data_IF_879465861643
#
_entry.id   IF_879465861643
#
_cell.length_a   1.000
_cell.length_b   1.000
_cell.length_c   1.000
_cell.angle_alpha   90.00
_cell.angle_beta   90.00
_cell.angle_gamma   90.00
#
_symmetry.space_group_name_H-M   'P 1'
#
loop_
_entity.id
_entity.type
_entity.pdbx_description
1 polymer ?
#
# COMPACT_ATOMS: atom_id res chain seq x y z
N UNK A 1 17.13 11.70 22.81
CA UNK A 1 16.02 11.13 21.33
C UNK A 1 15.83 12.55 20.69
N UNK A 2 15.35 13.55 21.75
CA UNK A 2 14.66 14.61 21.16
C UNK A 2 15.36 15.58 19.82
N UNK A 3 16.69 15.48 19.60
CA UNK A 3 17.72 16.14 19.07
C UNK A 3 17.63 15.48 17.50
N UNK A 4 17.11 13.99 17.41
CA UNK A 4 17.42 13.20 16.13
C UNK A 4 15.67 13.31 15.57
N UNK A 5 14.82 13.66 16.18
CA UNK A 5 13.68 13.98 15.75
C UNK A 5 13.37 14.91 14.76
N UNK A 6 14.20 16.40 15.24
CA UNK A 6 14.12 17.39 14.31
C UNK A 6 14.95 17.56 12.85
N UNK A 7 15.75 16.70 12.58
CA UNK A 7 16.47 16.17 10.98
C UNK A 7 15.66 15.72 10.45
N UNK A 8 14.45 14.69 10.73
CA UNK A 8 13.66 14.29 9.27
C UNK A 8 12.45 15.19 9.37
N UNK A 9 12.42 16.13 10.20
CA UNK A 9 10.61 16.89 9.91
C UNK A 9 11.24 18.31 8.74
N UNK A 10 12.63 18.29 8.69
CA UNK A 10 13.26 19.14 7.47
C UNK A 10 13.21 19.03 6.17
N UNK A 11 12.60 17.70 5.26
CA UNK A 11 12.68 17.81 4.01
C UNK A 11 11.35 17.48 3.81
N UNK A 12 9.90 18.08 4.42
CA UNK A 12 8.45 18.16 3.96
C UNK A 12 8.53 19.41 3.20
N UNK A 13 9.56 19.94 2.43
CA UNK A 13 9.15 20.82 1.63
C UNK A 13 8.81 20.87 0.23
N UNK A 14 7.12 21.24 0.18
CA UNK A 14 6.84 21.18 -1.18
C UNK A 14 6.72 19.64 -2.12
N UNK A 15 5.46 19.26 -1.59
CA UNK A 15 4.67 18.26 -2.28
C UNK A 15 3.79 18.82 -2.74
N UNK A 16 4.02 18.83 -4.18
CA UNK A 16 2.61 19.19 -5.36
C UNK A 16 1.56 18.38 -5.33
N UNK A 17 0.79 18.44 -4.59
CA UNK A 17 -0.24 17.19 -4.84
C UNK A 17 -1.41 17.67 -6.45
N UNK A 18 -0.52 16.89 -7.43
CA UNK A 18 -1.92 17.18 -8.68
C UNK A 18 -3.18 16.94 -8.27
N UNK A 19 -4.31 17.62 -8.46
CA UNK A 19 -5.32 17.35 -8.10
C UNK A 19 -5.80 16.00 -9.00
N UNK A 20 -5.63 14.76 -8.37
CA UNK A 20 -5.88 13.34 -8.94
C UNK A 20 -7.95 13.45 -8.82
N UNK A 21 -8.02 13.80 -7.69
CA UNK A 21 -9.59 13.48 -7.32
C UNK A 21 -10.71 14.05 -7.79
N UNK A 22 -10.61 15.41 -8.70
CA UNK A 22 -11.86 16.35 -8.53
C UNK A 22 -12.31 15.52 -10.32
N UNK A 23 -13.35 14.23 -9.80
CA UNK A 23 -14.41 13.95 -10.92
C UNK A 23 -14.91 15.28 -11.16
N UNK A 24 -14.73 15.85 -12.43
CA UNK A 24 -15.37 17.10 -13.41
C UNK A 24 -16.99 17.09 -12.66
N UNK A 25 -17.32 18.17 -12.05
CA UNK A 25 -18.82 18.50 -11.48
C UNK A 25 -19.66 18.14 -12.85
N UNK A 26 -20.88 16.76 -12.36
CA UNK A 26 -21.39 16.60 -13.91
C UNK A 26 -22.66 17.48 -14.08
N UNK A 27 -23.06 18.12 -12.43
CA UNK A 27 -23.95 18.95 -12.53
C UNK A 27 -23.64 20.34 -12.82
N UNK A 28 -24.55 21.08 -13.09
CA UNK A 28 -23.95 22.94 -13.00
C UNK A 28 -24.72 22.94 -11.72
N UNK A 29 -24.55 24.34 -10.97
CA UNK A 29 -25.03 25.15 -9.92
C UNK A 29 -26.73 24.59 -9.67
N UNK A 30 -27.50 24.90 -11.01
CA UNK A 30 -29.04 24.44 -10.62
C UNK A 30 -29.92 22.73 -10.92
N UNK A 31 -28.08 22.17 -10.39
CA UNK A 31 -28.74 20.65 -10.28
C UNK A 31 -28.82 19.75 -11.96
N UNK A 32 -28.81 20.74 -12.89
CA UNK A 32 -28.77 19.96 -14.53
C UNK A 32 -27.55 19.62 -15.04
N UNK A 33 -27.54 18.09 -15.12
CA UNK A 33 -26.55 17.96 -16.07
C UNK A 33 -26.00 18.02 -16.94
N UNK A 34 -24.41 18.62 -16.86
CA UNK A 34 -23.93 19.23 -17.56
C UNK A 34 -24.06 19.41 -19.37
N UNK A 35 -24.41 19.73 -20.76
CA UNK A 35 -24.49 19.46 -21.58
C UNK A 35 -23.63 18.53 -22.18
N UNK A 36 -23.43 17.28 -23.05
CA UNK A 36 -22.18 16.48 -23.50
C UNK A 36 -21.88 17.51 -24.47
N UNK A 37 -20.68 18.05 -24.39
CA UNK A 37 -20.15 18.97 -25.90
C UNK A 37 -19.66 18.22 -27.11
N UNK A 38 -19.47 18.96 -27.94
CA UNK A 38 -19.08 18.67 -28.99
C UNK A 38 -17.44 18.69 -28.76
N UNK A 39 -16.62 18.05 -29.98
CA UNK A 39 -15.11 18.31 -29.60
C UNK A 39 -14.30 18.23 -30.75
N UNK A 40 -14.40 19.17 -31.28
CA UNK A 40 -12.93 19.57 -32.13
C UNK A 40 -11.77 19.39 -32.37
N UNK A 41 -10.74 19.15 -33.31
CA UNK A 41 -9.60 18.82 -33.25
C UNK A 41 -8.94 17.92 -32.80
N UNK A 42 -9.73 16.54 -32.70
CA UNK A 42 -9.56 15.19 -32.43
C UNK A 42 -8.43 14.49 -33.29
N UNK A 43 -7.49 14.05 -33.08
CA UNK A 43 -6.71 13.44 -34.56
C UNK A 43 -7.19 11.72 -34.56
N UNK A 44 -7.16 11.60 -35.67
CA UNK A 44 -7.72 10.40 -36.13
C UNK A 44 -6.89 9.06 -35.82
N UNK A 45 -6.69 8.14 -35.86
CA UNK A 45 -5.92 7.02 -35.50
C UNK A 45 -5.37 6.67 -36.63
N UNK A 46 -4.15 5.86 -36.52
CA UNK A 46 -4.12 5.07 -37.73
C UNK A 46 -4.50 4.44 -38.30
N UNK A 47 -4.93 4.04 -39.52
CA UNK A 47 -5.32 3.39 -40.46
C UNK A 47 -4.67 2.17 -41.32
N UNK A 48 -4.81 0.87 -40.59
CA UNK A 48 -3.58 -0.38 -41.26
C UNK A 48 -4.57 -1.11 -42.19
N UNK A 49 -4.31 -1.14 -43.59
CA UNK A 49 -4.79 -1.70 -45.05
C UNK A 49 -3.79 -2.82 -44.94
N UNK A 50 -4.00 -3.71 -45.61
CA UNK A 50 -3.22 -4.92 -46.16
C UNK A 50 -2.62 -4.13 -47.47
N UNK A 51 -3.29 -3.48 -48.42
CA UNK A 51 -2.52 -2.88 -49.64
C UNK A 51 -2.67 -1.15 -49.34
N UNK A 52 -1.85 -0.68 -49.84
CA UNK A 52 -2.22 1.01 -50.16
C UNK A 52 -3.34 1.54 -50.86
N UNK A 53 -3.80 0.79 -51.83
CA UNK A 53 -5.30 0.85 -52.66
C UNK A 53 -5.96 0.45 -52.29
N UNK A 54 -6.21 0.17 -51.06
CA UNK A 54 -7.14 0.07 -49.91
C UNK A 54 -7.11 1.16 -48.76
N UNK A 55 -6.48 2.00 -48.81
CA UNK A 55 -6.81 3.19 -47.96
C UNK A 55 -7.58 3.87 -48.75
N UNK A 56 -8.54 4.44 -48.10
CA UNK A 56 -9.42 6.07 -48.57
C UNK A 56 -8.82 7.15 -49.46
N UNK A 57 -9.26 7.71 -50.67
CA UNK A 57 -9.21 8.61 -51.55
C UNK A 57 -8.66 9.55 -50.62
N UNK A 58 -9.00 9.98 -49.50
CA UNK A 58 -8.59 11.69 -48.89
C UNK A 58 -7.49 10.90 -48.09
N UNK A 59 -7.23 9.71 -47.69
CA UNK A 59 -5.49 9.39 -47.12
C UNK A 59 -5.30 8.60 -47.80
N UNK A 60 -5.19 8.24 -49.18
CA UNK A 60 -4.55 7.58 -50.04
C UNK A 60 -2.95 8.33 -50.14
N UNK A 61 -1.57 7.50 -50.07
CA UNK A 61 -0.70 8.07 -50.53
C UNK A 61 -0.33 8.53 -51.68
N UNK A 62 0.24 9.83 -51.63
CA UNK A 62 0.38 10.84 -52.99
C UNK A 62 1.34 9.66 -53.76
N UNK A 63 1.76 9.63 -55.21
CA UNK A 63 3.06 9.41 -55.33
C UNK A 63 4.21 10.12 -54.79
N UNK A 64 5.30 9.26 -54.31
CA UNK A 64 6.60 9.66 -53.46
C UNK A 64 7.13 10.34 -54.58
N UNK A 65 8.40 11.43 -54.18
CA UNK A 65 9.30 12.46 -54.74
C UNK A 65 10.09 11.40 -55.46
N UNK A 66 10.70 12.14 -56.71
CA UNK A 66 11.63 10.78 -57.22
C UNK A 66 12.87 10.51 -56.60
N UNK A 67 12.91 9.45 -56.13
CA UNK A 67 14.09 8.92 -55.43
C UNK A 67 13.83 8.23 -53.94
N UNK A 68 12.38 8.41 -53.68
CA UNK A 68 12.22 7.74 -52.44
C UNK A 68 11.08 6.87 -52.98
N UNK A 69 10.66 5.75 -52.39
CA UNK A 69 10.00 4.78 -52.07
C UNK A 69 9.11 5.02 -51.05
N UNK A 70 7.60 4.67 -50.93
CA UNK A 70 6.52 4.46 -50.45
C UNK A 70 7.04 3.27 -49.26
N UNK A 71 6.81 3.14 -47.92
CA UNK A 71 7.10 2.33 -46.99
C UNK A 71 5.88 1.76 -45.97
N UNK A 72 6.31 0.75 -45.72
CA UNK A 72 4.55 0.30 -44.77
C UNK A 72 4.13 1.09 -44.00
N UNK A 73 4.79 2.13 -42.95
CA UNK A 73 4.50 3.43 -42.20
C UNK A 73 3.87 4.61 -43.18
N UNK A 74 3.53 4.03 -44.35
CA UNK A 74 2.58 4.85 -45.18
C UNK A 74 3.49 6.30 -44.96
N UNK A 75 4.45 6.50 -45.23
CA UNK A 75 5.70 7.50 -45.39
C UNK A 75 6.83 7.21 -46.62
N UNK A 76 7.37 8.31 -47.31
CA UNK A 76 7.89 8.07 -48.36
C UNK A 76 9.43 8.27 -47.78
N UNK A 77 9.94 7.32 -47.96
CA UNK A 77 11.81 7.27 -47.80
C UNK A 77 12.96 6.67 -48.75
N UNK A 78 13.83 7.57 -48.99
CA UNK A 78 14.88 7.12 -49.50
C UNK A 78 15.34 5.31 -49.70
N UNK A 79 15.29 4.70 -48.25
CA UNK A 79 15.52 3.17 -48.20
C UNK A 79 14.14 3.07 -47.19
N UNK A 80 13.43 1.89 -46.83
CA UNK A 80 12.48 1.33 -46.17
C UNK A 80 13.59 0.38 -44.65
N UNK A 81 14.82 0.17 -45.40
CA UNK A 81 15.29 -0.02 -43.63
C UNK A 81 15.25 0.73 -42.21
N UNK A 82 15.13 -0.49 -41.60
CA UNK A 82 14.78 0.13 -40.72
C UNK A 82 13.31 1.40 -39.67
N UNK A 83 12.72 0.98 -40.61
CA UNK A 83 11.20 1.98 -40.81
C UNK A 83 10.61 0.91 -39.70
N UNK A 84 9.73 1.41 -39.11
CA UNK A 84 8.73 0.52 -37.81
C UNK A 84 7.85 0.90 -38.46
N UNK A 85 6.91 -0.38 -38.80
CA UNK A 85 5.70 0.28 -39.33
C UNK A 85 4.67 0.04 -38.01
N UNK A 86 4.04 1.06 -38.00
CA UNK A 86 3.21 1.43 -36.76
C UNK A 86 1.70 0.37 -36.62
N UNK A 87 1.20 -0.46 -37.64
CA UNK A 87 0.17 -1.27 -37.27
C UNK A 87 1.02 -2.54 -37.02
N UNK A 88 1.93 -2.54 -36.46
CA UNK A 88 2.79 -4.02 -35.86
C UNK A 88 2.87 -3.96 -34.30
N UNK A 89 2.40 -2.89 -33.92
CA UNK A 89 2.70 -2.70 -32.48
C UNK A 89 3.47 -2.67 -31.89
N UNK A 90 5.08 -2.84 -32.19
CA UNK A 90 6.35 -3.42 -31.58
C UNK A 90 6.51 -4.95 -31.93
N UNK A 91 5.75 -5.97 -32.35
CA UNK A 91 5.55 -7.32 -32.83
C UNK A 91 6.48 -7.43 -33.73
N UNK A 92 7.22 -8.27 -33.85
CA UNK A 92 7.45 -8.77 -35.64
C UNK A 92 6.89 -9.38 -36.92
N UNK A 93 7.23 -9.12 -37.90
CA UNK A 93 6.37 -9.22 -39.49
C UNK A 93 5.95 -11.09 -39.06
N UNK A 94 6.79 -11.37 -38.44
CA UNK A 94 7.34 -13.21 -38.88
C UNK A 94 5.49 -13.62 -37.84
N UNK A 95 5.06 -12.52 -36.73
CA UNK A 95 4.02 -12.84 -35.33
C UNK A 95 2.62 -12.91 -36.79
N UNK A 96 2.67 -12.63 -37.72
CA UNK A 96 1.34 -11.84 -38.27
C UNK A 96 1.43 -12.97 -39.49
N UNK A 97 -0.14 -13.40 -39.88
CA UNK A 97 -0.43 -13.96 -41.14
C UNK A 97 -0.29 -13.11 -42.18
N UNK A 98 -0.83 -12.02 -41.97
CA UNK A 98 -0.60 -10.67 -43.09
C UNK A 98 -0.06 -9.49 -42.90
N UNK A 99 0.75 -8.97 -43.28
CA UNK A 99 1.22 -7.80 -43.14
C UNK A 99 0.35 -6.78 -43.39
N UNK A 100 0.41 -5.59 -43.00
CA UNK A 100 -0.69 -4.25 -42.61
C UNK A 100 0.11 -3.51 -43.13
N UNK A 101 -0.33 -2.30 -43.16
CA UNK A 101 0.66 -0.94 -43.90
C UNK A 101 -0.73 0.19 -43.58
N UNK A 102 0.47 0.85 -42.67
CA UNK A 102 -0.26 2.46 -42.30
C UNK A 102 -0.58 3.35 -43.74
N UNK A 103 -2.21 4.10 -43.37
CA UNK A 103 -2.25 4.69 -44.53
C UNK A 103 -1.48 6.16 -43.94
N UNK A 104 -0.61 6.92 -45.26
CA UNK A 104 0.16 8.46 -44.88
C UNK A 104 -0.54 9.01 -44.00
N UNK A 105 -2.10 9.72 -44.56
CA UNK A 105 -2.48 11.36 -43.40
C UNK A 105 -3.21 10.83 -42.30
N UNK A 106 -2.63 10.41 -41.33
CA UNK A 106 -3.50 10.76 -39.76
C UNK A 106 -3.70 12.07 -39.03
N UNK A 107 -3.01 13.11 -40.19
CA UNK A 107 -3.06 13.97 -39.36
C UNK A 107 -4.48 15.23 -39.76
N UNK A 108 -5.31 14.17 -40.18
CA UNK A 108 -7.05 14.67 -40.43
C UNK A 108 -7.74 14.82 -38.91
N UNK A 109 -7.98 15.85 -38.77
CA UNK A 109 -8.62 15.83 -37.40
C UNK A 109 -10.40 16.23 -37.64
N UNK A 110 -11.26 15.56 -36.31
CA UNK A 110 -12.56 15.42 -36.56
C UNK A 110 -13.07 16.01 -35.63
N UNK A 111 -14.62 16.39 -35.89
CA UNK A 111 -15.18 16.54 -34.73
C UNK A 111 -16.10 15.88 -34.25
N UNK A 112 -16.03 15.50 -33.13
CA UNK A 112 -17.23 14.28 -32.58
C UNK A 112 -18.32 14.99 -31.55
N UNK A 113 -19.40 14.65 -31.93
CA UNK A 113 -20.70 15.32 -31.53
C UNK A 113 -20.80 14.49 -29.90
N UNK A 114 -21.41 15.35 -29.00
CA UNK A 114 -21.69 15.00 -28.05
C UNK A 114 -20.69 13.61 -27.52
N UNK A 115 -19.34 14.76 -27.39
CA UNK A 115 -18.00 13.71 -26.81
C UNK A 115 -17.99 13.14 -25.72
N UNK A 116 -18.21 11.83 -25.30
CA UNK A 116 -18.34 11.09 -24.21
C UNK A 116 -17.00 10.25 -23.67
N UNK A 117 -16.19 10.97 -22.97
CA UNK A 117 -14.89 10.30 -22.08
C UNK A 117 -14.73 8.95 -22.21
N UNK A 118 -15.97 8.10 -21.31
CA UNK A 118 -15.56 7.00 -21.35
C UNK A 118 -15.93 6.01 -22.62
N UNK A 119 -16.58 6.40 -24.03
CA UNK A 119 -16.46 5.63 -25.42
C UNK A 119 -15.89 6.83 -26.09
N UNK A 120 -14.99 7.46 -25.72
CA UNK A 120 -14.26 8.48 -26.33
C UNK A 120 -13.39 7.29 -27.76
N UNK A 121 -12.99 6.88 -27.48
CA UNK A 121 -11.84 6.06 -28.65
C UNK A 121 -12.96 5.49 -30.06
N UNK A 122 -13.50 4.56 -29.54
CA UNK A 122 -15.07 4.39 -30.60
C UNK A 122 -15.69 5.59 -31.08
N UNK A 123 -16.16 6.49 -30.86
CA UNK A 123 -16.81 7.92 -31.16
C UNK A 123 -15.54 8.52 -32.34
N UNK A 124 -14.26 8.77 -31.91
CA UNK A 124 -13.00 9.31 -32.76
C UNK A 124 -13.16 8.46 -34.19
N UNK A 125 -12.61 7.38 -33.82
CA UNK A 125 -12.76 6.16 -35.27
C UNK A 125 -14.05 6.39 -36.12
N UNK A 126 -15.29 6.39 -35.19
CA UNK A 126 -16.73 6.33 -36.12
C UNK A 126 -16.88 7.67 -37.06
N UNK A 127 -16.09 8.46 -35.81
CA UNK A 127 -15.88 10.25 -36.74
C UNK A 127 -15.05 9.99 -37.64
N UNK A 128 -14.17 9.64 -37.91
CA UNK A 128 -12.99 9.12 -38.61
C UNK A 128 -13.25 8.57 -39.85
N UNK A 129 -13.73 7.45 -39.82
CA UNK A 129 -14.12 6.66 -40.84
C UNK A 129 -15.48 6.94 -41.59
N UNK A 130 -16.01 8.15 -40.52
CA UNK A 130 -17.39 8.90 -41.78
C UNK A 130 -16.98 9.72 -42.68
N UNK A 131 -15.61 10.40 -41.84
CA UNK A 131 -14.55 11.32 -42.58
C UNK A 131 -14.38 11.17 -44.18
N UNK A 132 -13.54 9.91 -43.49
CA UNK A 132 -13.20 9.05 -44.79
C UNK A 132 -13.79 8.17 -45.90
N UNK A 133 -15.40 8.38 -45.60
CA UNK A 133 -16.14 7.44 -46.29
C UNK A 133 -16.03 5.95 -46.61
N UNK A 134 -15.48 5.67 -45.03
CA UNK A 134 -15.65 3.94 -44.78
C UNK A 134 -16.95 3.71 -44.02
N UNK A 135 -17.58 4.25 -43.61
CA UNK A 135 -19.39 4.56 -43.24
C UNK A 135 -20.23 6.06 -43.67
N UNK A 136 -21.30 5.15 -43.96
CA UNK A 136 -22.11 6.31 -44.40
C UNK A 136 -22.04 7.69 -43.96
N UNK A 137 -22.39 8.74 -43.96
CA UNK A 137 -22.46 9.70 -43.30
C UNK A 137 -23.76 9.95 -42.22
N UNK A 138 -24.19 9.39 -42.95
CA UNK A 138 -25.96 9.45 -42.35
C UNK A 138 -26.10 8.30 -41.27
N UNK A 139 -24.96 7.31 -41.14
CA UNK A 139 -24.68 6.58 -39.99
C UNK A 139 -24.51 6.53 -38.41
N UNK A 140 -25.14 6.12 -37.97
CA UNK A 140 -25.09 6.38 -36.44
C UNK A 140 -24.25 5.35 -35.23
N UNK A 141 -23.52 6.36 -34.28
CA UNK A 141 -22.79 5.60 -33.71
C UNK A 141 -23.29 4.56 -32.84
N UNK A 142 -22.57 2.94 -33.36
CA UNK A 142 -23.47 1.79 -32.46
C UNK A 142 -24.21 1.57 -33.19
N UNK A 143 -23.88 1.42 -34.45
CA UNK A 143 -25.04 0.43 -36.02
C UNK A 143 -23.53 -0.28 -36.54
N UNK A 144 -23.87 -1.55 -36.33
CA UNK A 144 -22.61 -2.33 -37.17
C UNK A 144 -21.87 -2.18 -38.16
N UNK A 145 -21.37 -1.23 -38.69
CA UNK A 145 -20.12 -0.83 -39.75
C UNK A 145 -18.96 -0.56 -39.08
N UNK A 146 -18.04 -1.51 -38.58
CA UNK A 146 -16.81 -0.87 -37.87
C UNK A 146 -15.95 -1.41 -38.64
N UNK A 147 -14.48 -0.94 -38.72
CA UNK A 147 -13.25 -0.80 -39.38
C UNK A 147 -13.29 -1.95 -38.39
N UNK A 148 -12.25 -3.62 -38.54
CA UNK A 148 -12.20 -3.98 -37.25
C UNK A 148 -11.19 -3.75 -36.59
N UNK A 149 -10.94 -4.37 -35.51
CA UNK A 149 -10.32 -3.98 -34.39
C UNK A 149 -8.72 -4.96 -34.99
N UNK A 150 -7.55 -4.01 -33.92
CA UNK A 150 -6.61 -5.32 -34.36
C UNK A 150 -6.51 -6.49 -33.55
N UNK A 151 -5.97 -7.14 -34.62
CA UNK A 151 -5.90 -8.24 -34.15
C UNK A 151 -4.99 -9.01 -35.09
N UNK A 152 -3.83 -9.90 -34.18
CA UNK A 152 -2.69 -10.78 -34.94
C UNK A 152 -3.21 -11.71 -35.85
N UNK A 153 -4.15 -12.36 -36.05
CA UNK A 153 -4.98 -13.28 -36.97
C UNK A 153 -6.39 -12.53 -38.22
N UNK A 154 -6.52 -11.05 -37.98
CA UNK A 154 -7.34 -11.23 -38.63
C UNK A 154 -7.23 -10.47 -40.16
N UNK A 155 -8.67 -11.02 -41.05
CA UNK A 155 -9.18 -11.08 -41.89
C UNK A 155 -9.57 -9.66 -42.78
N UNK A 156 -9.62 -9.06 -42.40
CA UNK A 156 -10.51 -7.69 -42.38
C UNK A 156 -9.28 -6.89 -43.87
N UNK A 157 -10.27 -6.25 -44.69
CA UNK A 157 -8.86 -5.45 -45.15
C UNK A 157 -8.67 -3.91 -44.76
N UNK A 158 -9.39 -3.68 -43.75
CA UNK A 158 -8.97 -2.46 -43.35
C UNK A 158 -9.22 -3.16 -41.73
N UNK A 159 -7.98 -2.07 -40.72
CA UNK A 159 -8.27 -2.17 -39.01
C UNK A 159 -7.55 -1.30 -38.46
N UNK A 160 -8.13 -0.44 -37.26
CA UNK A 160 -8.10 0.62 -36.07
C UNK A 160 -6.39 -0.14 -35.94
N UNK A 161 -5.62 1.48 -36.21
CA UNK A 161 -4.14 0.89 -35.33
C UNK A 161 -4.61 1.01 -33.69
N UNK A 162 -4.99 0.34 -33.02
CA UNK A 162 -4.91 -0.32 -31.89
C UNK A 162 -4.44 -1.05 -30.93
N UNK A 163 -3.50 -0.69 -30.78
CA UNK A 163 -2.32 -1.57 -30.61
C UNK A 163 -2.88 -2.24 -29.05
N UNK A 164 -2.91 -3.45 -28.69
CA UNK A 164 -2.89 -4.56 -27.68
C UNK A 164 -2.51 -3.75 -26.33
N UNK A 165 -2.49 -3.33 -25.40
CA UNK A 165 -2.41 -2.99 -24.11
C UNK A 165 -1.52 -3.57 -23.83
N UNK A 166 0.08 -3.49 -23.49
CA UNK A 166 1.01 -3.95 -23.00
C UNK A 166 0.32 -4.83 -21.83
N UNK A 167 0.40 -6.08 -21.65
CA UNK A 167 -0.07 -7.10 -20.53
C UNK A 167 0.21 -6.55 -19.33
N UNK A 168 -0.59 -5.76 -18.62
CA UNK A 168 -0.09 -5.10 -17.39
C UNK A 168 0.44 -6.25 -16.54
N UNK A 169 1.76 -5.96 -16.08
CA UNK A 169 2.58 -6.69 -15.24
C UNK A 169 1.93 -6.67 -13.61
N UNK A 170 1.05 -8.13 -13.91
CA UNK A 170 0.64 -8.57 -12.71
C UNK A 170 1.74 -8.95 -10.96
N UNK A 171 1.95 -8.35 -9.91
CA UNK A 171 2.45 -8.44 -8.83
C UNK A 171 1.95 -9.80 -8.37
N UNK A 172 2.42 -10.83 -8.06
CA UNK A 172 2.37 -12.06 -7.49
C UNK A 172 2.68 -12.04 -6.28
N UNK A 173 2.74 -12.97 -5.29
CA UNK A 173 2.67 -13.04 -3.82
C UNK A 173 4.13 -13.16 -3.68
N UNK A 174 4.72 -14.12 -5.01
CA UNK A 174 5.69 -15.09 -4.80
C UNK A 174 7.07 -14.18 -5.59
N UNK A 175 6.66 -13.13 -5.93
CA UNK A 175 7.76 -12.29 -6.25
C UNK A 175 8.65 -12.19 -5.00
N UNK A 176 10.04 -11.47 -5.69
CA UNK A 176 10.82 -11.87 -4.06
C UNK A 176 11.04 -10.73 -3.28
N UNK A 177 10.73 -9.82 -3.75
CA UNK A 177 9.75 -8.48 -2.42
C UNK A 177 9.44 -9.20 -1.45
N UNK A 178 7.90 -9.66 -2.20
CA UNK A 178 6.87 -9.76 -1.09
C UNK A 178 7.42 -11.27 -0.43
N UNK A 179 8.23 -12.20 -1.08
CA UNK A 179 9.04 -13.29 -0.33
C UNK A 179 10.02 -12.70 0.97
N UNK A 180 10.51 -11.66 0.74
CA UNK A 180 12.08 -11.10 1.69
C UNK A 180 10.75 -10.26 2.46
N UNK A 181 9.98 -9.68 2.27
CA UNK A 181 8.91 -9.03 3.27
C UNK A 181 8.51 -10.39 4.28
N UNK A 182 7.51 -10.64 3.84
CA UNK A 182 6.99 -12.14 4.65
C UNK A 182 8.27 -12.62 5.42
N UNK A 183 9.64 -13.50 4.70
CA UNK A 183 10.23 -13.76 5.45
C UNK A 183 10.85 -12.87 6.99
N UNK A 184 11.09 -11.83 6.53
CA UNK A 184 11.69 -10.63 7.90
C UNK A 184 10.49 -10.56 8.99
N UNK A 185 9.21 -10.24 8.42
CA UNK A 185 7.99 -9.98 8.96
C UNK A 185 7.35 -11.39 10.68
N UNK A 186 7.56 -12.35 9.62
CA UNK A 186 7.80 -13.82 9.90
C UNK A 186 8.72 -14.22 11.44
N UNK A 187 10.29 -13.63 10.76
CA UNK A 187 11.40 -13.62 11.39
C UNK A 187 11.38 -13.11 13.29
N UNK A 188 10.87 -11.49 12.58
CA UNK A 188 10.55 -10.74 13.80
C UNK A 188 9.61 -11.25 14.81
N UNK A 189 8.47 -11.83 14.07
CA UNK A 189 7.12 -12.59 15.06
C UNK A 189 7.94 -13.46 16.15
N UNK A 190 8.58 -14.29 15.34
CA UNK A 190 9.43 -15.77 15.87
C UNK A 190 10.15 -14.84 17.09
N UNK A 191 10.55 -13.95 16.73
CA UNK A 191 12.09 -13.61 17.81
C UNK A 191 11.14 -12.95 18.67
N UNK A 192 9.86 -12.46 18.75
CA UNK A 192 9.30 -12.04 19.83
C UNK A 192 8.88 -13.20 20.80
N UNK A 193 8.51 -13.84 19.77
CA UNK A 193 7.69 -15.45 20.84
C UNK A 193 8.98 -16.32 21.84
N UNK A 194 9.61 -16.16 21.07
CA UNK A 194 11.19 -16.52 21.45
C UNK A 194 11.55 -15.92 23.10
N UNK A 195 11.47 -14.58 22.81
CA UNK A 195 11.40 -13.47 23.84
C UNK A 195 10.68 -13.61 25.16
N UNK A 196 9.26 -13.53 24.63
CA UNK A 196 8.19 -13.51 25.38
C UNK A 196 8.27 -15.05 26.31
N UNK A 197 8.80 -16.30 26.09
CA UNK A 197 8.76 -17.41 26.51
C UNK A 197 10.32 -17.10 26.94
N UNK A 198 11.03 -17.40 26.44
CA UNK A 198 12.38 -16.76 27.59
C UNK A 198 12.40 -15.67 29.04
N UNK A 199 11.35 -14.14 29.00
CA UNK A 199 11.04 -13.77 29.71
C UNK A 199 10.53 -14.68 30.58
N UNK A 200 9.36 -15.04 30.14
CA UNK A 200 8.44 -15.78 31.41
C UNK A 200 9.24 -17.08 32.02
N UNK A 201 10.09 -17.94 31.51
CA UNK A 201 10.77 -18.73 32.04
C UNK A 201 11.53 -18.33 32.92
N UNK A 202 12.93 -17.31 32.85
CA UNK A 202 13.41 -16.43 33.57
C UNK A 202 12.56 -15.80 34.98
N UNK A 203 10.95 -15.23 34.41
CA UNK A 203 10.63 -14.38 35.56
C UNK A 203 9.40 -15.63 36.52
N UNK A 204 9.54 -16.54 35.86
CA UNK A 204 8.60 -17.75 37.05
C UNK A 204 9.10 -17.51 38.09
N UNK A 205 10.49 -17.89 38.45
CA UNK A 205 11.31 -17.81 39.74
C UNK A 205 10.79 -16.75 40.71
N UNK A 206 10.88 -15.21 40.21
CA UNK A 206 10.56 -14.30 40.97
C UNK A 206 9.17 -14.10 40.99
N UNK A 207 8.15 -14.80 40.45
CA UNK A 207 6.92 -14.50 40.82
C UNK A 207 6.42 -16.03 41.64
N UNK A 208 7.21 -17.10 41.57
CA UNK A 208 6.78 -17.82 42.55
C UNK A 208 7.10 -16.92 43.97
N UNK A 209 8.73 -16.72 44.51
CA UNK A 209 9.07 -16.07 45.62
C UNK A 209 7.89 -15.32 45.97
N UNK A 210 7.40 -13.93 45.26
CA UNK A 210 6.31 -12.89 45.21
C UNK A 210 5.05 -13.38 45.77
N UNK A 211 4.64 -14.70 45.15
CA UNK A 211 3.38 -15.77 45.93
C UNK A 211 3.61 -15.75 47.67
N UNK A 212 4.60 -16.49 47.60
CA UNK A 212 5.12 -16.77 49.03
C UNK A 212 5.38 -15.66 49.93
N UNK A 213 5.86 -14.30 49.79
CA UNK A 213 6.11 -13.63 50.76
C UNK A 213 4.87 -12.81 50.64
N UNK A 214 3.60 -12.67 49.73
CA UNK A 214 2.50 -11.97 49.53
C UNK A 214 1.65 -12.86 51.08
N UNK A 215 1.94 -14.19 51.10
CA UNK A 215 0.84 -14.60 51.93
C UNK A 215 1.17 -14.78 53.65
N UNK A 216 2.69 -14.07 54.08
CA UNK A 216 3.00 -13.58 54.97
C UNK A 216 1.94 -12.90 55.53
N UNK A 217 1.39 -13.23 56.93
CA UNK A 217 0.05 -12.51 57.82
C UNK A 217 0.70 -11.31 57.71
N UNK A 218 -0.13 -10.20 57.40
CA UNK A 218 0.07 -9.14 58.01
C UNK A 218 -0.26 -9.37 59.30
N UNK A 219 0.65 -9.45 60.24
CA UNK A 219 0.47 -9.01 61.59
C UNK A 219 -0.21 -7.43 61.84
N UNK A 220 -1.22 -7.53 62.56
CA UNK A 220 -2.05 -5.96 62.35
C UNK A 220 -0.92 -6.07 63.23
N UNK A 221 -0.13 -4.65 62.88
CA UNK A 221 0.69 -4.00 64.23
C UNK A 221 -0.64 -3.00 64.23
N UNK A 222 -1.84 -3.53 65.18
CA UNK A 222 -2.94 -2.61 65.33
C UNK A 222 -1.93 -0.96 66.12
N UNK A 223 -1.84 0.03 65.33
CA UNK A 223 -1.43 1.49 66.27
C UNK A 223 -2.10 1.45 67.40
N UNK A 224 -1.76 0.30 68.27
CA UNK A 224 -2.12 0.72 70.15
C UNK A 224 -1.76 2.07 70.60
N UNK A 225 -3.09 3.60 70.10
CA UNK A 225 -2.88 4.63 70.34
C UNK A 225 -3.35 4.39 72.12
N UNK A 226 -3.10 4.10 73.01
CA UNK A 226 -3.81 4.48 74.06
C UNK A 226 -4.76 4.73 74.60
N UNK A 227 -5.88 3.55 74.61
CA UNK A 227 -7.24 4.67 75.25
C UNK A 227 -7.79 3.20 75.79
N UNK A 228 -7.57 4.00 77.17
CA UNK A 228 -8.65 3.60 78.46
C UNK A 228 -9.81 3.34 77.91
N UNK A 229 -10.04 1.33 78.07
CA UNK A 229 -11.53 1.11 78.88
C UNK A 229 -12.00 -0.04 78.19
N UNK A 230 -12.05 -0.98 79.64
CA UNK A 230 -13.34 -2.14 79.36
C UNK A 230 -13.58 -3.01 78.12
N UNK A 231 -12.49 -4.44 79.05
CA UNK A 231 -13.39 -5.62 79.21
C UNK A 231 -14.66 -5.55 78.46
N UNK A 232 -15.13 -6.80 77.64
CA UNK A 232 -16.26 -7.37 77.46
C UNK A 232 -15.96 -8.56 76.67
N UNK A 233 -16.51 -9.55 77.29
CA UNK A 233 -15.99 -11.15 77.08
C UNK A 233 -17.20 -11.62 76.16
N UNK A 234 -16.44 -12.37 74.77
CA UNK A 234 -17.23 -12.78 73.74
C UNK A 234 -16.52 -13.96 73.08
N UNK A 235 -17.19 -15.32 73.37
CA UNK A 235 -17.13 -16.34 72.33
C UNK A 235 -15.87 -16.76 71.28
N UNK A 236 -15.14 -17.40 70.93
CA UNK A 236 -14.48 -18.18 70.38
C UNK A 236 -15.45 -19.00 69.43
N UNK A 237 -15.37 -18.43 68.09
CA UNK A 237 -16.08 -19.07 67.11
C UNK A 237 -14.68 -19.82 66.02
N UNK A 238 -14.35 -20.65 65.91
CA UNK A 238 -13.60 -21.68 65.21
C UNK A 238 -14.14 -22.10 64.01
N UNK A 239 -13.81 -21.95 62.96
CA UNK A 239 -14.37 -22.20 61.45
C UNK A 239 -13.38 -22.61 60.80
N UNK A 240 -12.96 -23.47 60.12
CA UNK A 240 -11.45 -23.93 59.14
C UNK A 240 -12.30 -24.10 57.95
N UNK A 241 -12.55 -23.04 57.58
CA UNK A 241 -12.99 -22.47 55.28
C UNK A 241 -12.05 -22.55 54.92
N UNK A 242 -10.97 -23.67 54.28
CA UNK A 242 -10.46 -24.14 53.47
C UNK A 242 -11.27 -23.78 51.77
N UNK A 243 -10.91 -22.41 51.66
CA UNK A 243 -11.47 -22.13 50.36
C UNK A 243 -10.12 -22.42 49.73
N UNK A 244 -10.05 -23.42 48.86
CA UNK A 244 -9.19 -23.89 47.57
C UNK A 244 -9.33 -22.81 46.35
N UNK A 245 -8.72 -21.93 46.83
CA UNK A 245 -8.78 -20.76 45.06
C UNK A 245 -7.98 -21.33 44.25
N UNK A 246 -9.15 -21.41 42.57
CA UNK A 246 -8.06 -22.30 41.73
C UNK A 246 -6.94 -21.31 41.75
N UNK A 247 -5.70 -22.01 41.15
CA UNK A 247 -3.70 -21.36 40.92
C UNK A 247 -4.19 -21.27 39.93
N UNK A 248 -4.80 -19.40 39.08
CA UNK A 248 -4.35 -18.72 38.72
C UNK A 248 -3.41 -18.25 38.14
N UNK A 249 -2.77 -18.25 37.45
CA UNK A 249 -1.52 -17.28 37.21
C UNK A 249 -1.45 -15.40 36.58
N UNK A 250 -2.09 -15.41 38.23
CA UNK A 250 -2.57 -13.98 38.11
C UNK A 250 -1.41 -12.99 38.58
N UNK A 251 -0.60 -12.72 37.95
CA UNK A 251 0.11 -11.64 37.93
C UNK A 251 -0.49 -10.15 38.55
N UNK A 252 -0.29 -9.78 40.01
CA UNK A 252 -1.32 -8.97 41.00
C UNK A 252 -0.80 -7.54 39.97
N UNK A 253 -1.70 -6.84 39.93
CA UNK A 253 -1.77 -6.07 38.93
C UNK A 253 -2.33 -4.47 40.03
N UNK A 254 -1.56 -3.37 39.47
CA UNK A 254 -1.52 -2.56 40.87
C UNK A 254 -2.99 -1.85 41.17
N UNK A 255 -3.97 -2.44 39.93
CA UNK A 255 -5.60 -2.15 40.58
C UNK A 255 -5.98 -2.80 41.56
N UNK A 256 -5.65 -4.12 42.00
CA UNK A 256 -5.46 -4.85 42.87
C UNK A 256 -5.20 -4.73 44.39
N UNK A 257 -4.61 -3.76 44.21
CA UNK A 257 -3.44 -3.37 45.68
C UNK A 257 -4.72 -2.26 46.20
N UNK A 258 -4.69 -2.83 47.76
CA UNK A 258 -5.10 -1.22 49.07
C UNK A 258 -5.26 0.10 48.50
N UNK A 259 -5.71 1.17 49.01
CA UNK A 259 -5.79 2.70 48.50
C UNK A 259 -4.75 2.51 49.34
N UNK A 260 -3.37 3.47 48.92
CA UNK A 260 -2.30 4.18 49.68
C UNK A 260 -1.12 3.12 49.35
N UNK A 261 -1.23 2.08 48.84
CA UNK A 261 -0.39 0.57 48.64
C UNK A 261 0.72 1.00 47.64
N UNK A 262 2.28 0.47 47.57
CA UNK A 262 2.64 0.65 46.70
C UNK A 262 3.48 -0.62 45.53
N UNK A 263 3.23 -0.70 44.84
CA UNK A 263 3.88 -2.16 44.43
C UNK A 263 5.36 -1.46 43.72
N UNK A 264 6.26 -2.20 44.19
CA UNK A 264 7.43 -1.70 43.91
C UNK A 264 8.56 -3.19 43.06
N UNK A 265 8.72 -3.00 42.19
CA UNK A 265 9.35 -4.14 40.59
C UNK A 265 10.40 -3.65 40.70
N UNK A 266 11.49 -4.72 41.25
CA UNK A 266 12.98 -4.73 40.59
C UNK A 266 12.96 -5.09 39.04
N UNK A 267 14.26 -4.81 38.55
CA UNK A 267 14.52 -5.12 37.02
C UNK A 267 15.68 -4.90 36.79
N UNK A 268 16.43 -5.49 36.21
CA UNK A 268 17.90 -5.94 35.27
C UNK A 268 18.26 -5.90 34.25
N UNK A 269 19.40 -5.39 33.68
CA UNK A 269 19.41 -5.16 32.52
C UNK A 269 19.70 -6.56 31.74
N UNK A 270 18.95 -7.30 30.67
CA UNK A 270 19.68 -8.40 29.98
C UNK A 270 19.85 -8.25 28.26
N UNK A 271 21.14 -9.24 27.94
CA UNK A 271 21.63 -8.79 26.93
C UNK A 271 20.67 -8.98 25.65
N UNK A 272 20.03 -10.34 25.70
CA UNK A 272 19.00 -10.90 24.78
C UNK A 272 17.95 -9.53 24.60
N UNK A 273 17.74 -9.32 26.28
CA UNK A 273 16.76 -8.02 26.25
C UNK A 273 17.06 -6.65 25.42
N UNK A 274 18.26 -6.09 25.50
CA UNK A 274 18.88 -5.02 24.88
C UNK A 274 18.79 -5.17 23.51
N UNK A 275 19.24 -6.36 22.94
CA UNK A 275 19.23 -7.10 21.42
C UNK A 275 17.56 -6.85 20.98
N UNK A 276 16.60 -7.40 21.79
CA UNK A 276 15.27 -7.27 21.23
C UNK A 276 15.15 -5.81 21.46
N UNK A 277 15.20 -5.35 22.23
CA UNK A 277 14.84 -4.09 21.90
C UNK A 277 15.24 -2.92 21.27
N UNK A 278 16.82 -3.15 20.50
CA UNK A 278 17.57 -2.72 19.47
C UNK A 278 16.60 -2.89 18.22
N UNK A 279 16.48 -4.40 18.26
CA UNK A 279 15.11 -4.73 17.10
C UNK A 279 13.84 -3.94 16.99
N UNK A 280 13.35 -3.88 18.05
CA UNK A 280 12.08 -2.73 17.65
C UNK A 280 12.12 -2.04 17.16
N UNK A 281 13.10 -0.71 18.11
CA UNK A 281 13.56 0.13 17.63
C UNK A 281 14.20 0.27 15.57
N UNK A 282 14.72 -0.53 15.48
CA UNK A 282 15.15 -0.90 13.93
C UNK A 282 13.91 -1.43 13.18
N UNK A 283 12.86 -2.01 13.78
CA UNK A 283 12.15 -2.62 12.59
C UNK A 283 11.09 -1.10 12.97
N UNK A 284 11.05 -0.64 13.93
CA UNK A 284 9.97 1.07 13.50
C UNK A 284 10.73 1.70 12.49
N UNK A 285 11.92 1.82 12.42
CA UNK A 285 12.73 2.75 11.50
C UNK A 285 12.59 2.20 10.07
N UNK A 286 12.63 0.75 10.31
CA UNK A 286 12.09 0.33 8.97
C UNK A 286 11.22 0.51 7.94
N UNK A 287 9.91 -0.10 9.44
CA UNK A 287 7.75 0.20 8.68
C UNK A 287 8.18 2.11 8.11
N UNK A 288 9.08 2.66 8.70
CA UNK A 288 8.82 4.22 8.09
C UNK A 288 9.83 4.16 6.69
N UNK A 289 10.86 3.36 6.46
CA UNK A 289 11.28 3.74 5.26
C UNK A 289 10.84 2.83 4.27
N UNK A 290 10.30 1.95 4.25
CA UNK A 290 9.21 0.83 3.20
C UNK A 290 8.64 2.10 2.89
N UNK A 291 7.70 2.77 4.24
CA UNK A 291 6.52 3.61 3.70
C UNK A 291 7.14 4.47 2.82
N UNK A 292 8.20 5.20 2.94
CA UNK A 292 9.21 6.31 1.94
C UNK A 292 9.11 5.54 1.08
N UNK A 293 9.53 4.16 1.00
CA UNK A 293 10.12 3.82 -0.47
C UNK A 293 9.20 3.58 -1.33
N UNK A 294 7.90 3.40 -0.62
CA UNK A 294 6.64 3.14 -1.63
C UNK A 294 6.09 4.26 -2.19
N UNK A 295 6.40 5.19 -1.46
CA UNK A 295 5.51 6.43 -2.10
C UNK A 295 6.66 7.13 -2.75
N UNK A 296 8.11 7.23 -3.19
CA UNK A 296 8.74 7.36 -3.73
C UNK A 296 8.72 6.63 -5.27
N UNK A 297 8.32 5.42 -5.30
CA UNK A 297 8.13 4.77 -6.38
C UNK A 297 7.08 4.99 -7.20
N UNK A 298 5.72 5.42 -6.01
CA UNK A 298 4.96 5.60 -6.96
C UNK A 298 4.68 7.43 -7.53
N UNK A 299 5.84 8.10 -7.35
CA UNK A 299 6.13 9.41 -7.98
C UNK A 299 7.54 9.30 -8.72
N UNK A 300 7.61 8.12 -9.51
CA UNK A 300 8.88 7.59 -10.00
C UNK A 300 10.13 8.00 -9.80
N UNK A 301 10.66 8.36 -8.46
CA UNK A 301 11.47 8.60 -8.06
C UNK A 301 13.10 7.50 -7.40
N UNK A 302 12.41 6.44 -7.80
CA UNK A 302 12.94 5.03 -7.43
C UNK A 302 13.99 4.72 -8.26
N UNK A 303 13.38 4.58 -9.66
CA UNK A 303 13.90 4.16 -10.82
C UNK A 303 14.17 5.13 -12.10
N UNK A 304 14.74 6.49 -11.68
CA UNK A 304 14.94 7.18 -12.40
C UNK A 304 14.10 8.12 -13.71
N UNK A 305 12.83 8.53 -12.71
CA UNK A 305 11.58 9.10 -13.76
C UNK A 305 10.52 8.16 -13.76
N UNK A 306 10.71 7.13 -13.71
CA UNK A 306 9.94 5.99 -13.78
C UNK A 306 8.58 5.82 -13.06
N UNK A 307 7.86 6.19 -13.22
CA UNK A 307 6.48 6.08 -12.31
C UNK A 307 6.30 4.74 -11.85
N UNK A 308 5.95 4.18 -10.83
CA UNK A 308 5.52 2.45 -10.60
C UNK A 308 6.66 1.74 -11.23
N UNK A 309 8.29 1.92 -11.39
CA UNK A 309 9.20 1.01 -11.39
C UNK A 309 9.50 0.20 -10.42
N UNK A 310 9.15 -0.55 -9.63
CA UNK A 310 8.82 -1.32 -8.81
C UNK A 310 7.86 -1.89 -8.26
N UNK A 311 6.24 -1.34 -8.07
CA UNK A 311 4.98 -1.75 -7.74
C UNK A 311 4.27 -2.21 -9.13
N UNK A 312 4.83 -2.02 -10.23
CA UNK A 312 4.53 -2.04 -11.88
C UNK A 312 3.02 -1.33 -12.24
N UNK A 313 2.12 -1.19 -11.72
CA UNK A 313 0.76 -0.49 -12.06
C UNK A 313 0.37 0.65 -10.53
N UNK A 314 0.02 1.45 -11.33
CA UNK A 314 -0.65 2.33 -10.04
C UNK A 314 -2.04 1.67 -8.95
N UNK A 315 -2.76 0.67 -10.00
CA UNK A 315 -3.23 -0.19 -8.80
C UNK A 315 -2.90 -0.90 -7.75
N UNK A 316 -1.66 -1.82 -7.97
CA UNK A 316 -1.10 -2.64 -7.19
C UNK A 316 0.01 -1.76 -6.20
N UNK A 317 0.34 -0.50 -6.61
CA UNK A 317 1.22 0.17 -5.55
C UNK A 317 0.13 0.97 -4.66
N UNK A 318 -1.07 1.37 -5.18
CA UNK A 318 -2.42 1.81 -3.87
C UNK A 318 -2.06 0.22 -3.34
N UNK A 319 -2.60 -0.90 -3.70
CA UNK A 319 -2.83 -1.90 -2.67
C UNK A 319 -1.79 -2.06 -1.64
N UNK A 320 -1.19 -2.17 -2.19
CA UNK A 320 0.71 -2.47 -1.32
C UNK A 320 0.52 -1.23 -0.48
N UNK A 321 0.38 -0.13 -1.00
CA UNK A 321 0.98 0.81 0.46
C UNK A 321 -0.61 0.61 1.58
N UNK A 322 -1.56 0.45 1.12
CA UNK A 322 -2.86 0.69 1.92
C UNK A 322 -2.84 -0.62 2.68
N UNK A 323 -2.48 -1.93 2.05
CA UNK A 323 -2.12 -2.99 3.32
C UNK A 323 -0.93 -2.50 4.04
N UNK A 324 0.51 -2.21 3.48
CA UNK A 324 1.43 -2.11 4.43
C UNK A 324 1.50 -0.76 5.53
N UNK A 325 0.59 -0.01 5.26
CA UNK A 325 0.83 1.29 5.93
C UNK A 325 -0.29 1.31 6.87
N UNK A 326 -1.46 -0.11 6.71
CA UNK A 326 -2.43 -0.80 7.99
C UNK A 326 -1.27 -1.45 8.96
N UNK A 327 -0.64 -2.31 8.73
CA UNK A 327 0.59 -3.17 9.45
C UNK A 327 1.32 -2.41 10.28
N UNK A 328 1.75 -0.91 9.30
CA UNK A 328 2.60 0.02 10.18
C UNK A 328 2.09 0.68 11.09
N UNK A 329 0.75 1.20 11.01
CA UNK A 329 -0.48 2.24 11.79
C UNK A 329 -0.18 0.95 13.29
N UNK A 330 -0.93 -0.42 12.82
CA UNK A 330 -0.99 -1.34 13.96
C UNK A 330 0.19 -1.51 14.64
N UNK A 331 1.55 -1.63 14.25
CA UNK A 331 2.77 -1.41 15.04
C UNK A 331 3.01 -0.31 16.01
N UNK A 332 2.75 0.87 15.35
CA UNK A 332 3.15 2.28 15.48
C UNK A 332 2.15 2.33 16.93
N UNK A 333 0.95 1.98 16.42
CA UNK A 333 -0.15 2.16 17.43
C UNK A 333 0.35 1.27 19.35
N UNK A 334 0.59 0.07 18.78
CA UNK A 334 0.91 -0.56 19.61
C UNK A 334 2.09 -0.17 20.96
N UNK A 335 3.61 -0.11 19.77
CA UNK A 335 4.32 0.69 20.71
C UNK A 335 4.21 2.05 20.92
N UNK A 336 3.28 2.75 20.67
CA UNK A 336 2.39 3.84 21.47
C UNK A 336 1.91 3.86 22.89
N UNK A 337 0.92 2.42 22.52
CA UNK A 337 0.33 2.21 24.14
C UNK A 337 1.21 2.11 24.98
N UNK A 338 2.50 0.80 24.46
CA UNK A 338 3.26 0.18 25.24
C UNK A 338 4.68 1.31 25.52
N UNK A 339 4.50 1.98 25.27
CA UNK A 339 5.93 3.58 25.09
C UNK A 339 6.30 3.68 26.88
N UNK A 340 5.46 3.47 27.61
CA UNK A 340 6.17 3.55 28.99
C UNK A 340 6.23 2.30 29.96
N UNK A 341 6.07 0.83 29.25
CA UNK A 341 6.55 -0.18 29.62
C UNK A 341 7.87 -1.19 29.27
N UNK A 342 7.59 -0.37 27.36
CA UNK A 342 8.78 -0.69 26.71
C UNK A 342 9.97 -1.59 27.09
N UNK A 343 10.32 -0.40 27.59
CA UNK A 343 12.02 -0.37 28.29
C UNK A 343 12.18 -1.66 29.42
N UNK A 344 11.08 -1.69 30.37
CA UNK A 344 10.78 -2.12 31.41
C UNK A 344 10.67 -3.89 31.03
N UNK A 345 9.72 -4.07 29.18
CA UNK A 345 9.53 -5.47 28.78
C UNK A 345 10.50 -6.38 28.81
N UNK A 346 11.76 -5.40 27.83
CA UNK A 346 12.78 -6.34 27.31
C UNK A 346 13.72 -6.18 28.98
N UNK A 347 13.62 -5.69 30.24
CA UNK A 347 14.14 -6.16 31.28
C UNK A 347 13.72 -7.50 31.70
N UNK A 348 14.64 -7.98 32.64
CA UNK A 348 14.54 -9.08 33.40
C UNK A 348 14.31 -8.68 34.93
N UNK A 349 12.84 -9.13 35.70
CA UNK A 349 12.61 -8.35 36.66
C UNK A 349 13.27 -9.62 37.68
N UNK A 350 13.67 -8.97 38.81
CA UNK A 350 14.38 -10.01 39.87
C UNK A 350 14.41 -9.59 41.39
N UNK A 351 15.07 -9.98 42.55
CA UNK A 351 14.61 -9.52 43.23
C UNK A 351 15.46 -7.92 43.35
N UNK A 352 14.70 -6.88 44.60
CA UNK A 352 15.30 -5.76 44.79
C UNK A 352 16.59 -5.47 45.08
N UNK A 353 17.40 -6.00 46.12
CA UNK A 353 18.74 -6.15 46.10
C UNK A 353 19.31 -6.14 44.78
N UNK A 354 19.00 -6.88 43.60
CA UNK A 354 19.74 -6.99 42.57
C UNK A 354 19.80 -6.12 41.71
N UNK A 355 18.20 -4.95 41.59
CA UNK A 355 17.46 -4.52 40.60
C UNK A 355 18.90 -3.39 40.57
N UNK A 356 18.63 -3.24 39.11
CA UNK A 356 19.53 -2.01 38.79
C UNK A 356 18.48 -0.94 38.60
N UNK A 357 17.16 -0.98 38.14
CA UNK A 357 16.17 -0.14 37.98
C UNK A 357 14.66 -0.70 38.62
N UNK A 358 14.14 0.33 39.76
CA UNK A 358 13.39 0.51 40.18
C UNK A 358 11.96 0.90 39.52
N UNK A 359 10.99 0.44 39.17
CA UNK A 359 9.55 0.37 38.82
C UNK A 359 8.93 0.58 39.97
N UNK A 360 7.86 1.88 40.39
CA UNK A 360 7.47 2.08 41.37
C UNK A 360 5.72 1.79 40.59
N UNK A 361 5.07 1.41 40.71
CA UNK A 361 3.22 1.46 40.34
C UNK A 361 2.73 1.56 42.13
N UNK A 362 1.73 2.86 41.75
CA UNK A 362 0.73 3.34 42.89
C UNK A 362 -0.90 3.54 42.32
N UNK A 363 -1.38 3.30 43.04
CA UNK A 363 -2.68 3.11 42.52
C UNK A 363 -3.14 4.92 42.98
N UNK A 364 -3.83 5.40 41.53
CA UNK A 364 -3.92 7.04 41.76
C UNK A 364 -5.68 6.28 41.83
N UNK A 365 -5.74 7.00 43.02
CA UNK A 365 -7.15 7.90 43.47
C UNK A 365 -7.90 8.42 42.62
N UNK A 366 -8.92 7.60 41.51
CA UNK A 366 -9.78 8.37 40.73
C UNK A 366 -11.29 8.49 41.11
#
# INVERSE_FOLDING_TARGET
>A
MVRYLVLVTGLASVAYAFPAFNVPNSVNVDGDTCPVMDRSGLMCPVLCVRDFNNCPDLIQPSECPAGEQLCDDGACYDSCDNVENPCLCGMFASDFDVLYKACPSYSTSVTVKQYNPSTKQEQIEFACAQTWGLVSRNATFGSDTSVALWATNETATTMWNECPLAAEPKLSFTETVCLAFYGIIGAEVLLYLLWHAYKSIRERHVAQMRRVCSQLPKTQVSPSVASDKQYEKGVVQSGPSSIDVPMSDATVSASQLPAGSMLLRGYKNDIAGLFMYGLTLLSTAGWIALLMIIVLDYYGKVKGGVAYGLLANSNDSMSVFIFVWHLAAIWLIAMLACKRRLRNYFRIECSLPQARVVQVEERQEE
#
